data_IF_470818495527
#
_entry.id   IF_470818495527
#
_cell.length_a   1.000
_cell.length_b   1.000
_cell.length_c   1.000
_cell.angle_alpha   90.00
_cell.angle_beta   90.00
_cell.angle_gamma   90.00
#
_symmetry.space_group_name_H-M   'P 1'
#
loop_
_entity.id
_entity.type
_entity.pdbx_description
1 polymer ?
#
# COMPACT_ATOMS: atom_id res chain seq x y z
N UNK A 1 21.78 -24.22 15.14
CA UNK A 1 21.21 -23.10 14.30
C UNK A 1 19.84 -23.11 14.79
N UNK A 2 19.35 -21.94 15.14
CA UNK A 2 18.50 -20.85 15.86
C UNK A 2 17.73 -20.64 15.11
N UNK A 3 16.30 -20.93 15.03
CA UNK A 3 15.04 -20.14 14.04
C UNK A 3 15.18 -18.22 14.54
N UNK A 4 14.93 -17.54 13.99
CA UNK A 4 14.58 -16.04 13.88
C UNK A 4 13.28 -15.52 15.11
N UNK A 5 13.17 -15.43 15.99
CA UNK A 5 12.58 -14.57 17.05
C UNK A 5 11.38 -14.34 15.61
N UNK A 6 10.16 -14.36 16.04
CA UNK A 6 9.00 -14.07 15.46
C UNK A 6 8.24 -12.36 16.27
N UNK A 7 8.40 -11.77 15.08
CA UNK A 7 7.86 -10.17 15.40
C UNK A 7 6.50 -10.07 16.11
N UNK A 8 6.41 -9.34 17.09
CA UNK A 8 5.09 -9.16 17.60
C UNK A 8 3.76 -7.95 17.00
N UNK A 9 2.84 -8.34 16.36
CA UNK A 9 2.12 -7.80 15.93
C UNK A 9 0.92 -6.90 17.00
N UNK A 10 0.69 -6.26 17.34
CA UNK A 10 -0.67 -5.37 17.77
C UNK A 10 -1.66 -4.89 17.42
N UNK A 11 -2.79 -5.47 17.64
CA UNK A 11 -4.29 -4.82 17.01
C UNK A 11 -4.90 -3.61 17.47
N UNK A 12 -5.71 -2.98 16.87
CA UNK A 12 -6.23 -2.08 16.63
C UNK A 12 -7.78 -2.10 16.68
N UNK A 13 -8.45 -2.49 17.58
CA UNK A 13 -10.11 -2.17 18.32
C UNK A 13 -10.08 -3.21 19.84
N UNK A 14 -11.05 -2.60 20.47
CA UNK A 14 -11.54 -2.80 21.57
C UNK A 14 -12.90 -2.36 22.20
N UNK A 15 -13.59 -2.94 23.25
CA UNK A 15 -13.28 -4.14 23.67
C UNK A 15 -14.09 -5.62 23.87
N UNK A 16 -13.77 -6.87 24.28
CA UNK A 16 -14.92 -7.66 24.71
C UNK A 16 -13.66 -9.04 24.69
N UNK A 17 -12.61 -8.58 25.69
CA UNK A 17 -11.96 -9.77 26.06
C UNK A 17 -12.53 -9.81 27.92
N UNK A 18 -12.52 -11.37 28.17
CA UNK A 18 -13.40 -11.99 29.04
C UNK A 18 -11.86 -12.57 30.13
N UNK A 19 -11.95 -12.24 31.60
CA UNK A 19 -11.23 -12.87 32.68
C UNK A 19 -10.58 -13.97 32.75
N UNK A 20 -9.47 -14.27 32.60
CA UNK A 20 -8.99 -15.46 32.19
C UNK A 20 -9.08 -16.09 33.87
N UNK A 21 -9.12 -17.48 34.12
CA UNK A 21 -9.76 -18.22 35.01
C UNK A 21 -8.85 -19.27 34.48
N UNK A 22 -7.42 -20.53 35.71
CA UNK A 22 -7.08 -21.21 35.29
C UNK A 22 -6.75 -22.54 35.14
N UNK A 23 -6.03 -22.79 34.67
CA UNK A 23 -6.35 -24.49 33.82
C UNK A 23 -6.96 -25.29 35.09
N UNK A 24 -7.77 -26.02 34.53
CA UNK A 24 -8.17 -27.47 35.42
C UNK A 24 -8.57 -28.44 33.64
N UNK A 25 -8.03 -29.97 33.89
CA UNK A 25 -7.89 -30.91 32.93
C UNK A 25 -9.22 -31.29 32.91
N UNK A 26 -9.89 -32.01 32.02
CA UNK A 26 -11.05 -33.12 31.53
C UNK A 26 -11.95 -33.17 30.59
N UNK A 27 -12.10 -34.31 29.75
CA UNK A 27 -11.52 -35.33 28.78
C UNK A 27 -12.13 -35.28 27.48
N UNK A 28 -11.74 -35.88 26.53
CA UNK A 28 -12.39 -36.00 25.54
C UNK A 28 -13.83 -36.76 25.66
N UNK A 29 -14.83 -36.23 24.77
CA UNK A 29 -15.86 -36.56 24.14
C UNK A 29 -16.91 -35.50 23.35
N UNK A 30 -18.11 -35.70 22.91
CA UNK A 30 -18.64 -34.81 22.15
C UNK A 30 -20.16 -34.86 22.57
N UNK A 31 -20.72 -34.19 23.11
CA UNK A 31 -22.27 -33.88 23.08
C UNK A 31 -23.26 -33.85 21.58
N UNK A 32 -24.29 -33.77 21.61
CA UNK A 32 -24.93 -33.84 20.30
C UNK A 32 -25.74 -32.58 19.70
N UNK A 33 -26.38 -32.85 18.56
CA UNK A 33 -27.24 -31.70 17.87
C UNK A 33 -28.44 -30.86 18.49
N UNK A 34 -28.93 -30.02 18.14
CA UNK A 34 -30.21 -29.13 18.61
C UNK A 34 -29.94 -27.95 18.35
N UNK A 35 -30.30 -26.84 17.72
CA UNK A 35 -31.76 -26.55 17.31
C UNK A 35 -31.95 -25.46 18.55
N UNK A 36 -32.13 -23.90 18.15
CA UNK A 36 -32.62 -23.12 17.29
C UNK A 36 -32.24 -21.73 17.42
N UNK A 37 -32.56 -20.64 16.89
CA UNK A 37 -32.78 -18.94 16.91
C UNK A 37 -32.10 -18.30 16.82
N UNK A 38 -32.17 -17.50 15.62
CA UNK A 38 -31.91 -16.12 15.63
C UNK A 38 -30.64 -15.52 14.48
N UNK A 39 -31.77 -15.08 13.27
CA UNK A 39 -30.69 -14.77 12.35
C UNK A 39 -30.63 -12.96 12.56
N UNK A 40 -29.71 -12.08 11.55
CA UNK A 40 -29.36 -12.18 10.29
C UNK A 40 -27.97 -11.90 9.86
N UNK A 41 -27.33 -11.51 8.61
CA UNK A 41 -26.37 -10.63 8.69
C UNK A 41 -25.03 -10.82 8.91
N UNK A 42 -24.35 -11.87 7.95
CA UNK A 42 -23.56 -11.52 6.65
C UNK A 42 -23.31 -12.54 5.77
N UNK A 43 -23.48 -12.94 4.50
CA UNK A 43 -23.32 -13.68 3.66
C UNK A 43 -21.75 -13.66 3.28
N UNK A 44 -21.45 -15.25 3.11
CA UNK A 44 -19.68 -15.08 2.56
C UNK A 44 -20.07 -16.78 1.80
N UNK A 45 -19.94 -16.98 0.57
CA UNK A 45 -20.20 -18.42 -0.20
C UNK A 45 -19.36 -18.34 -1.29
N UNK A 46 -18.80 -19.57 -1.64
CA UNK A 46 -18.60 -20.40 -1.02
C UNK A 46 -17.53 -21.69 -1.49
N UNK A 47 -16.73 -21.47 -2.49
CA UNK A 47 -16.27 -22.67 -3.44
C UNK A 47 -14.16 -22.51 -3.67
N UNK A 48 -13.74 -23.39 -3.81
CA UNK A 48 -13.71 -24.97 -4.30
C UNK A 48 -12.57 -25.58 -2.89
N UNK A 49 -12.81 -26.77 -2.33
CA UNK A 49 -11.55 -27.72 -2.02
C UNK A 49 -11.98 -28.74 -2.95
N UNK A 50 -11.29 -28.18 -3.89
CA UNK A 50 -11.19 -29.79 -5.30
C UNK A 50 -9.86 -30.04 -5.58
N UNK A 51 -9.58 -31.66 -5.20
CA UNK A 51 -8.75 -32.72 -5.31
C UNK A 51 -8.53 -32.51 -7.17
N UNK A 52 -7.00 -32.67 -7.06
CA UNK A 52 -6.84 -33.34 -8.72
C UNK A 52 -5.43 -33.48 -8.73
N UNK A 53 -5.31 -34.96 -8.55
CA UNK A 53 -3.96 -35.64 -8.93
C UNK A 53 -4.62 -35.99 -10.00
N UNK A 54 -2.99 -36.17 -11.00
CA UNK A 54 -3.12 -37.11 -12.23
C UNK A 54 -3.35 -36.33 -13.45
N UNK A 55 -2.36 -35.96 -14.05
CA UNK A 55 -2.15 -36.17 -15.91
C UNK A 55 -1.01 -35.39 -16.12
N UNK A 56 0.00 -35.96 -16.23
CA UNK A 56 1.51 -35.57 -16.66
C UNK A 56 1.64 -36.54 -18.23
N UNK A 57 1.17 -35.55 -19.00
CA UNK A 57 1.60 -36.24 -20.73
C UNK A 57 2.43 -35.39 -21.45
N UNK A 58 3.62 -35.58 -21.78
CA UNK A 58 4.23 -35.64 -22.98
C UNK A 58 4.04 -34.54 -24.31
N UNK A 59 5.11 -34.11 -24.70
CA UNK A 59 5.65 -33.23 -25.71
C UNK A 59 7.05 -33.15 -25.78
N UNK A 60 7.48 -33.41 -27.22
CA UNK A 60 9.13 -33.15 -27.26
C UNK A 60 9.67 -31.75 -27.38
N UNK A 61 10.56 -31.29 -27.35
CA UNK A 61 11.41 -29.83 -27.52
C UNK A 61 10.95 -29.83 -28.97
N UNK A 62 11.60 -28.59 -29.58
CA UNK A 62 12.03 -28.28 -30.99
C UNK A 62 13.23 -27.96 -30.91
N UNK A 63 14.20 -27.68 -32.05
CA UNK A 63 15.47 -27.90 -31.60
C UNK A 63 15.72 -26.23 -32.01
N UNK A 64 17.13 -25.94 -31.83
CA UNK A 64 17.31 -24.67 -31.37
C UNK A 64 17.43 -23.96 -32.85
N UNK A 65 17.43 -22.63 -32.47
CA UNK A 65 17.02 -21.35 -33.97
C UNK A 65 18.72 -20.76 -33.94
N UNK A 66 19.02 -20.47 -34.94
CA UNK A 66 20.64 -19.97 -35.10
C UNK A 66 20.50 -18.62 -34.37
N UNK A 67 22.51 -18.36 -34.03
CA UNK A 67 22.43 -17.21 -33.40
C UNK A 67 22.24 -15.95 -34.24
N UNK A 68 21.99 -14.51 -33.22
CA UNK A 68 21.97 -13.18 -34.35
C UNK A 68 23.73 -12.73 -34.09
N UNK A 69 23.62 -12.62 -35.10
CA UNK A 69 24.85 -11.42 -35.11
C UNK A 69 25.60 -10.12 -33.80
N UNK A 70 26.51 -10.41 -33.76
CA UNK A 70 27.35 -9.56 -32.48
C UNK A 70 27.20 -7.95 -32.95
N UNK A 71 26.71 -7.25 -31.83
CA UNK A 71 26.59 -5.51 -31.86
C UNK A 71 27.90 -5.08 -31.95
N UNK A 72 28.12 -3.89 -32.77
CA UNK A 72 29.07 -3.08 -33.09
C UNK A 72 29.94 -2.07 -31.65
N UNK A 73 31.06 -2.16 -31.47
CA UNK A 73 31.82 -0.94 -30.84
C UNK A 73 31.27 0.34 -30.08
N UNK A 74 31.09 0.05 -28.38
CA UNK A 74 30.41 1.79 -28.06
C UNK A 74 31.38 2.40 -28.79
N UNK A 75 30.95 3.69 -29.24
CA UNK A 75 32.02 5.22 -29.65
C UNK A 75 32.50 5.66 -28.52
N UNK A 76 33.23 6.58 -28.66
CA UNK A 76 34.45 7.22 -27.22
C UNK A 76 33.03 8.02 -26.56
N UNK A 77 32.97 8.01 -25.16
CA UNK A 77 32.12 8.75 -24.13
C UNK A 77 32.31 10.35 -24.52
N UNK A 78 30.88 11.07 -24.75
CA UNK A 78 31.05 12.56 -24.63
C UNK A 78 31.36 12.97 -23.20
N UNK A 79 32.34 14.09 -23.38
CA UNK A 79 32.50 14.48 -22.04
C UNK A 79 31.38 15.65 -21.69
N UNK A 80 31.27 16.71 -20.66
CA UNK A 80 30.51 17.34 -20.07
C UNK A 80 30.72 18.63 -20.92
N UNK A 81 31.31 18.94 -21.78
CA UNK A 81 31.88 20.19 -22.56
C UNK A 81 30.60 20.17 -23.61
N UNK A 82 30.43 19.22 -24.39
CA UNK A 82 29.47 19.40 -25.43
C UNK A 82 27.84 19.34 -24.93
N UNK A 83 27.64 19.79 -23.74
CA UNK A 83 26.23 19.73 -22.94
C UNK A 83 26.38 22.02 -23.32
N UNK A 84 27.37 22.23 -22.94
CA UNK A 84 27.43 23.91 -23.33
C UNK A 84 27.32 24.59 -24.13
N UNK A 85 27.83 23.73 -25.51
CA UNK A 85 27.72 24.60 -26.76
C UNK A 85 26.83 24.64 -27.38
N UNK A 86 25.96 25.78 -27.44
CA UNK A 86 24.55 26.18 -28.12
C UNK A 86 25.45 25.95 -29.49
N UNK A 87 25.01 25.10 -30.50
CA UNK A 87 24.53 25.64 -31.82
C UNK A 87 24.05 26.43 -32.26
N UNK A 88 24.81 27.88 -32.92
CA UNK A 88 24.28 28.70 -33.49
C UNK A 88 22.88 28.55 -35.30
N UNK A 89 21.93 29.65 -34.87
CA UNK A 89 20.62 29.61 -36.14
C UNK A 89 21.30 28.87 -37.26
N UNK A 90 20.40 27.63 -37.68
CA UNK A 90 20.68 27.52 -39.09
C UNK A 90 19.05 27.17 -39.20
N UNK A 91 18.73 28.51 -40.41
CA UNK A 91 17.40 28.60 -41.15
C UNK A 91 17.17 27.47 -41.59
N UNK A 92 16.04 26.53 -41.27
CA UNK A 92 15.71 26.04 -42.66
C UNK A 92 14.09 25.69 -42.41
N UNK A 93 13.51 26.26 -43.64
CA UNK A 93 12.38 26.57 -44.05
C UNK A 93 11.02 25.16 -43.65
N UNK A 94 9.98 25.44 -43.29
CA UNK A 94 8.91 24.71 -43.26
C UNK A 94 8.25 24.90 -44.33
N UNK A 95 7.35 24.19 -44.88
CA UNK A 95 5.88 24.11 -45.61
C UNK A 95 5.11 25.23 -44.73
N UNK A 96 4.16 26.00 -45.24
CA UNK A 96 2.99 26.64 -44.75
C UNK A 96 1.57 25.31 -44.55
N UNK A 97 1.27 25.26 -43.05
CA UNK A 97 -0.04 24.74 -42.71
C UNK A 97 -0.46 26.05 -42.43
N UNK A 98 -1.86 26.14 -42.51
CA UNK A 98 -2.61 27.19 -42.05
C UNK A 98 -3.09 27.44 -40.34
N UNK A 99 -3.11 28.04 -39.98
CA UNK A 99 -2.92 29.17 -38.67
C UNK A 99 -4.68 29.01 -38.58
N UNK A 100 -5.24 28.14 -38.20
CA UNK A 100 -6.78 28.30 -37.16
C UNK A 100 -6.38 28.94 -36.46
N UNK A 101 -7.05 30.37 -36.21
CA UNK A 101 -7.13 31.13 -34.81
C UNK A 101 -8.27 30.31 -34.29
N UNK A 102 -8.11 29.93 -32.98
CA UNK A 102 -9.35 30.28 -31.91
C UNK A 102 -8.51 30.16 -30.66
N UNK A 103 -8.46 31.38 -29.76
CA UNK A 103 -8.20 32.07 -28.99
C UNK A 103 -9.24 31.75 -27.44
N UNK A 104 -8.84 30.40 -27.05
CA UNK A 104 -9.82 30.54 -25.58
C UNK A 104 -8.63 29.55 -24.45
N UNK A 105 -8.96 30.25 -23.44
CA UNK A 105 -8.27 30.32 -22.30
C UNK A 105 -8.16 28.78 -21.50
N UNK A 106 -7.47 28.34 -22.12
CA UNK A 106 -6.69 26.94 -21.50
C UNK A 106 -7.49 25.85 -20.63
N UNK A 107 -8.86 25.41 -21.14
CA UNK A 107 -9.31 23.99 -20.05
C UNK A 107 -8.75 23.00 -20.42
N UNK A 108 -8.27 22.31 -19.28
CA UNK A 108 -7.83 20.97 -19.59
C UNK A 108 -8.68 20.02 -19.91
N UNK A 109 -8.59 19.20 -20.69
CA UNK A 109 -9.10 18.01 -20.93
C UNK A 109 -9.36 16.85 -19.73
N UNK A 110 -10.54 16.17 -19.52
CA UNK A 110 -10.43 15.67 -18.67
C UNK A 110 -9.47 14.56 -18.58
N UNK A 111 -8.94 14.16 -19.06
CA UNK A 111 -7.55 12.81 -18.71
C UNK A 111 -6.58 14.07 -18.00
N UNK A 112 -6.33 14.61 -18.69
CA UNK A 112 -5.47 16.20 -17.88
C UNK A 112 -5.33 16.40 -16.47
N UNK A 113 -6.84 16.95 -16.73
CA UNK A 113 -7.35 16.98 -15.22
C UNK A 113 -7.42 15.80 -14.13
N UNK A 114 -7.59 15.00 -14.43
CA UNK A 114 -7.25 13.63 -13.66
C UNK A 114 -6.36 13.41 -13.29
N UNK A 115 -5.12 13.40 -14.37
CA UNK A 115 -4.09 13.48 -14.03
C UNK A 115 -3.36 14.62 -12.72
N UNK A 116 -3.74 15.92 -13.44
CA UNK A 116 -3.32 16.47 -12.17
C UNK A 116 -3.61 16.68 -10.84
N UNK A 117 -4.44 16.23 -10.95
CA UNK A 117 -5.24 16.01 -9.53
C UNK A 117 -4.71 14.73 -8.93
N UNK A 118 -4.77 13.95 -9.86
CA UNK A 118 -3.80 12.57 -8.54
C UNK A 118 -2.13 12.68 -8.66
N UNK A 119 -1.57 14.08 -9.29
CA UNK A 119 -0.50 13.94 -8.90
C UNK A 119 -0.68 15.34 -7.55
N UNK A 120 -1.31 15.79 -7.06
CA UNK A 120 -1.88 16.61 -6.39
C UNK A 120 -2.19 16.11 -5.41
N UNK A 121 -2.69 14.70 -5.43
CA UNK A 121 -2.78 14.20 -4.01
C UNK A 121 -1.83 13.13 -3.86
N UNK A 122 -0.40 12.90 -4.63
CA UNK A 122 0.52 12.33 -4.37
C UNK A 122 1.32 13.32 -3.94
N UNK A 123 1.10 14.75 -4.15
CA UNK A 123 1.76 15.59 -3.70
C UNK A 123 1.56 16.34 -2.32
N UNK A 124 0.70 15.83 -2.08
CA UNK A 124 -0.06 16.64 -0.43
C UNK A 124 -0.16 14.88 0.44
N UNK A 125 0.20 13.87 -0.03
CA UNK A 125 0.61 12.60 0.52
C UNK A 125 2.43 12.68 1.15
N UNK A 126 3.16 12.76 -0.17
CA UNK A 126 4.18 12.90 -0.09
C UNK A 126 4.81 13.92 0.86
N UNK A 127 4.09 15.06 0.77
CA UNK A 127 4.31 16.54 2.18
C UNK A 127 4.03 15.78 3.23
N UNK A 128 3.08 15.11 3.57
CA UNK A 128 1.79 14.40 5.03
C UNK A 128 3.17 13.95 5.43
N UNK A 129 3.69 12.46 4.79
CA UNK A 129 4.54 11.86 5.01
C UNK A 129 5.97 12.20 5.59
N UNK A 130 6.52 13.24 4.81
CA UNK A 130 7.70 14.09 5.70
C UNK A 130 7.31 15.14 6.65
N UNK A 131 6.20 15.63 7.04
CA UNK A 131 5.70 16.42 8.16
C UNK A 131 5.60 15.20 8.98
N UNK A 132 5.16 13.90 9.16
CA UNK A 132 5.25 12.68 10.09
C UNK A 132 6.78 12.54 10.16
N UNK A 133 7.18 12.02 9.42
CA UNK A 133 9.09 12.00 9.87
C UNK A 133 9.85 12.78 10.32
N UNK A 134 9.44 13.87 10.34
CA UNK A 134 10.06 15.13 10.77
C UNK A 134 9.90 15.37 12.16
N UNK A 135 8.28 15.12 12.87
CA UNK A 135 7.89 15.03 13.89
C UNK A 135 8.47 13.40 14.81
N UNK A 136 8.38 12.39 13.95
CA UNK A 136 8.65 11.58 14.51
C UNK A 136 9.93 11.21 14.75
N UNK A 137 11.19 12.11 14.59
CA UNK A 137 12.55 12.27 14.34
C UNK A 137 12.74 13.30 15.47
N UNK A 138 11.85 14.36 15.78
CA UNK A 138 11.80 15.64 16.64
C UNK A 138 11.59 14.87 18.23
N UNK A 139 10.88 13.88 18.10
CA UNK A 139 10.54 13.44 19.14
C UNK A 139 11.16 12.14 20.14
N UNK A 140 12.87 12.19 20.28
CA UNK A 140 13.33 11.39 20.43
C UNK A 140 13.42 9.89 20.78
N UNK A 141 12.82 9.43 19.43
CA UNK A 141 12.09 7.72 19.61
C UNK A 141 11.22 7.32 19.73
N UNK A 142 10.30 8.42 20.38
CA UNK A 142 8.56 7.76 20.93
C UNK A 142 7.98 8.89 20.63
N UNK A 143 7.25 9.51 19.40
CA UNK A 143 6.23 10.41 19.01
C UNK A 143 4.79 9.94 19.85
N UNK A 144 4.27 11.06 19.93
CA UNK A 144 3.40 10.67 20.22
C UNK A 144 2.31 10.15 19.18
N UNK A 145 1.61 9.43 19.53
CA UNK A 145 0.79 9.11 17.77
C UNK A 145 0.08 9.77 17.58
N UNK A 146 -0.75 10.70 17.93
CA UNK A 146 -2.02 12.27 17.53
C UNK A 146 -0.68 12.77 16.88
N UNK A 147 0.54 13.08 17.04
CA UNK A 147 1.19 14.05 16.58
C UNK A 147 1.67 13.49 15.13
N UNK A 148 1.74 12.66 15.01
CA UNK A 148 2.01 11.88 13.99
C UNK A 148 0.73 11.53 12.65
N UNK A 149 -0.56 12.06 12.79
CA UNK A 149 -1.62 12.41 12.22
C UNK A 149 -1.61 14.25 11.77
N UNK A 150 -1.07 13.91 10.45
CA UNK A 150 -0.80 15.22 9.93
C UNK A 150 -1.86 15.86 9.12
N UNK A 151 -2.71 14.86 8.59
CA UNK A 151 -3.86 15.21 7.44
C UNK A 151 -4.70 15.79 9.06
N UNK A 152 -5.20 17.09 8.20
CA UNK A 152 -5.91 17.91 8.94
C UNK A 152 -7.30 17.35 9.03
N UNK A 153 -7.68 16.81 8.15
CA UNK A 153 -9.13 16.53 7.99
C UNK A 153 -9.60 15.54 8.99
N UNK A 154 -8.57 14.36 8.94
CA UNK A 154 -8.54 13.08 9.88
C UNK A 154 -8.13 13.60 11.24
N UNK A 155 -7.31 14.09 12.09
CA UNK A 155 -6.70 15.29 13.01
C UNK A 155 -8.14 15.82 13.95
N UNK A 156 -9.03 16.19 13.52
CA UNK A 156 -10.36 16.74 13.34
C UNK A 156 -10.90 15.89 13.87
N UNK A 157 -11.46 15.04 12.40
CA UNK A 157 -12.74 13.67 12.92
C UNK A 157 -11.88 12.94 13.79
N UNK A 158 -10.71 12.47 14.19
CA UNK A 158 -10.40 11.26 15.19
C UNK A 158 -10.04 12.20 16.28
N UNK A 159 -9.87 13.33 17.11
CA UNK A 159 -9.62 14.24 17.91
C UNK A 159 -10.04 14.27 19.22
N UNK A 160 -11.68 13.72 19.11
CA UNK A 160 -12.43 13.35 20.11
C UNK A 160 -11.82 11.87 20.59
N UNK A 161 -11.27 11.00 19.81
CA UNK A 161 -11.50 9.78 19.68
C UNK A 161 -10.27 9.13 20.60
N UNK A 162 -9.43 9.96 19.61
CA UNK A 162 -7.78 9.52 20.50
C UNK A 162 -6.83 10.40 21.96
N UNK A 163 -8.38 11.46 22.44
CA UNK A 163 -8.10 11.49 23.93
C UNK A 163 -8.81 10.95 25.14
N UNK A 164 -9.56 9.74 24.79
CA UNK A 164 -10.16 8.85 25.43
C UNK A 164 -8.86 7.88 26.03
N UNK A 165 -9.69 7.41 27.69
CA UNK A 165 -8.55 7.14 27.74
C UNK A 165 -7.84 5.84 27.53
N UNK A 166 -8.30 5.11 27.31
CA UNK A 166 -7.60 3.67 26.35
C UNK A 166 -7.12 4.08 25.13
N UNK A 167 -7.38 5.22 24.30
CA UNK A 167 -6.31 5.23 23.55
C UNK A 167 -5.06 6.12 23.57
N UNK A 168 -4.93 6.85 24.92
CA UNK A 168 -3.73 7.33 25.58
C UNK A 168 -3.19 6.41 26.04
N UNK A 169 -3.35 5.19 27.04
CA UNK A 169 -3.18 3.82 27.47
C UNK A 169 -2.37 3.15 26.43
N UNK A 170 -2.88 2.96 25.14
CA UNK A 170 -2.78 2.36 24.09
C UNK A 170 -1.25 2.92 23.47
N UNK A 171 -1.24 4.47 23.37
CA UNK A 171 -0.16 5.19 22.75
C UNK A 171 1.13 5.02 23.81
N UNK A 172 1.11 5.15 25.47
CA UNK A 172 1.88 4.75 25.76
C UNK A 172 2.35 3.39 25.99
N UNK A 173 1.66 2.38 25.41
CA UNK A 173 2.10 0.94 25.66
C UNK A 173 2.38 0.71 23.97
N UNK A 174 2.50 1.33 23.28
CA UNK A 174 2.94 1.85 21.79
C UNK A 174 4.75 2.54 21.91
N UNK A 175 4.45 3.20 22.34
CA UNK A 175 5.65 3.80 23.39
C UNK A 175 6.71 3.15 23.69
N UNK A 176 6.44 2.45 24.82
CA UNK A 176 7.13 1.79 25.77
C UNK A 176 7.37 0.95 24.82
N UNK A 177 7.06 0.11 23.81
CA UNK A 177 7.54 -1.67 23.41
C UNK A 177 8.40 -0.86 22.46
N UNK A 178 8.63 0.55 21.62
CA UNK A 178 9.06 0.46 20.86
C UNK A 178 10.84 1.25 21.45
N UNK A 179 10.87 1.88 22.71
CA UNK A 179 11.92 2.22 23.40
C UNK A 179 12.72 1.10 24.23
N UNK A 180 11.51 0.07 24.53
CA UNK A 180 12.13 -1.00 25.57
C UNK A 180 11.84 -2.36 25.40
N UNK A 181 10.87 -2.43 24.24
CA UNK A 181 10.45 -4.35 23.55
C UNK A 181 11.57 -4.70 23.39
N UNK A 182 11.68 -6.34 23.36
CA UNK A 182 12.99 -6.95 23.26
C UNK A 182 12.62 -7.37 21.56
N UNK A 183 12.27 -6.52 21.08
CA UNK A 183 11.79 -6.91 19.46
C UNK A 183 11.05 -5.82 18.38
N UNK A 184 11.57 -5.15 17.17
CA UNK A 184 11.23 -4.25 16.43
C UNK A 184 9.55 -4.22 16.38
N UNK A 185 8.98 -2.81 16.37
CA UNK A 185 7.71 -2.60 16.69
C UNK A 185 7.29 -2.11 15.26
N UNK A 186 6.46 -2.53 14.00
CA UNK A 186 6.46 -2.04 12.35
C UNK A 186 5.13 -1.64 12.65
N UNK A 187 4.61 -0.72 11.71
CA UNK A 187 5.40 -0.29 11.22
C UNK A 187 6.72 1.28 11.51
N UNK A 188 7.56 2.09 11.31
CA UNK A 188 8.30 2.81 11.74
C UNK A 188 6.99 3.76 12.24
N UNK A 189 7.37 4.59 13.02
CA UNK A 189 6.42 5.51 14.07
C UNK A 189 5.68 6.67 12.41
N UNK A 190 6.26 6.97 11.91
CA UNK A 190 5.96 8.31 10.75
C UNK A 190 5.39 7.50 9.22
N UNK A 191 4.79 6.54 9.73
CA UNK A 191 4.35 5.07 8.85
C UNK A 191 3.06 4.70 9.30
N UNK A 192 2.74 4.85 11.09
CA UNK A 192 1.60 4.51 11.82
C UNK A 192 0.05 4.98 10.85
N UNK A 193 0.40 6.02 10.93
CA UNK A 193 -1.15 6.90 9.80
C UNK A 193 -0.49 6.92 8.55
N UNK A 194 0.16 6.41 7.92
CA UNK A 194 -0.10 6.51 6.78
C UNK A 194 -0.97 6.41 5.88
N UNK A 195 -1.91 5.47 5.50
CA UNK A 195 -2.92 5.43 4.98
C UNK A 195 -4.10 6.68 5.36
N UNK A 196 -4.01 7.19 6.51
CA UNK A 196 -5.09 8.19 6.81
C UNK A 196 -3.82 9.49 6.35
N UNK A 197 -2.83 9.28 6.47
CA UNK A 197 -1.92 10.95 5.87
C UNK A 197 -2.48 10.90 4.63
N UNK A 198 -2.27 10.28 3.62
CA UNK A 198 -2.01 10.32 2.32
C UNK A 198 -3.60 10.22 1.44
N UNK A 199 -4.70 10.48 2.37
CA UNK A 199 -5.75 10.44 1.64
C UNK A 199 -6.66 11.42 2.83
N UNK A 200 -7.70 12.62 2.20
CA UNK A 200 -8.20 13.32 3.12
C UNK A 200 -9.65 12.92 3.60
N UNK A 201 -10.09 13.09 4.85
CA UNK A 201 -11.31 12.24 5.31
C UNK A 201 -12.25 12.34 4.28
N UNK A 202 -12.60 13.96 3.37
CA UNK A 202 -13.84 13.50 2.80
C UNK A 202 -13.05 13.05 1.11
N UNK A 203 -12.59 12.45 1.01
CA UNK A 203 -12.05 11.81 0.37
C UNK A 203 -12.00 10.30 -0.51
N UNK A 204 -11.89 9.80 1.00
CA UNK A 204 -12.40 7.90 1.02
C UNK A 204 -13.34 8.41 0.60
N UNK A 205 -13.28 6.78 -0.34
CA UNK A 205 -14.64 5.78 -0.78
C UNK A 205 -14.72 4.81 -0.78
N UNK A 206 -13.40 4.28 -0.48
CA UNK A 206 -13.49 2.75 0.15
C UNK A 206 -12.44 2.34 0.76
N UNK A 207 -12.67 1.44 1.92
CA UNK A 207 -12.16 1.49 2.97
C UNK A 207 -11.53 0.10 3.10
N UNK A 208 -10.01 -0.60 3.09
CA UNK A 208 -9.84 -1.91 2.97
C UNK A 208 -9.18 -2.16 4.39
N UNK A 209 -9.30 -3.00 4.92
CA UNK A 209 -9.04 -3.39 6.10
C UNK A 209 -8.33 -4.68 6.26
N UNK A 210 -7.07 -4.68 6.68
CA UNK A 210 -6.09 -5.23 6.86
C UNK A 210 -6.30 -5.85 8.25
N UNK A 211 -5.87 -7.24 9.05
CA UNK A 211 -5.65 -7.97 10.13
C UNK A 211 -4.48 -7.37 11.17
N UNK A 212 -3.61 -6.95 10.30
CA UNK A 212 -2.06 -6.76 11.32
C UNK A 212 -0.91 -6.37 10.18
N UNK A 213 -0.42 -5.44 10.03
CA UNK A 213 0.93 -5.10 9.72
C UNK A 213 1.99 -6.44 8.93
N UNK A 214 2.41 -6.13 8.00
CA UNK A 214 3.45 -7.07 7.90
C UNK A 214 4.49 -7.17 8.72
N UNK A 215 5.35 -8.35 9.24
CA UNK A 215 6.37 -8.15 10.45
C UNK A 215 7.83 -8.01 10.20
N UNK A 216 8.03 -7.97 8.23
CA UNK A 216 9.29 -8.47 7.99
C UNK A 216 9.59 -6.76 7.76
N UNK A 217 11.13 -6.85 8.52
CA UNK A 217 11.72 -5.46 8.20
C UNK A 217 11.29 -4.91 6.56
N UNK A 218 11.29 -3.63 6.85
CA UNK A 218 10.80 -2.89 5.59
C UNK A 218 9.56 -3.27 4.71
N UNK A 219 8.96 -4.42 5.54
CA UNK A 219 7.97 -4.68 4.78
C UNK A 219 6.26 -3.73 4.76
N UNK A 220 6.28 -3.40 5.92
CA UNK A 220 5.36 -2.70 6.72
C UNK A 220 5.36 -1.18 6.37
N UNK A 221 4.25 -0.45 5.21
CA UNK A 221 4.56 0.68 5.06
C UNK A 221 3.24 1.72 5.10
N UNK A 222 2.54 1.30 6.09
CA UNK A 222 1.36 2.14 6.83
C UNK A 222 0.09 1.94 6.04
N UNK A 223 0.33 1.03 4.67
CA UNK A 223 -1.30 0.82 4.03
C UNK A 223 -1.28 -0.80 4.59
N UNK A 224 -2.69 -1.14 4.28
CA UNK A 224 -3.23 -2.39 4.13
C UNK A 224 -2.78 -3.28 2.95
N UNK A 225 -2.31 -4.49 3.16
CA UNK A 225 -1.59 -5.31 1.86
C UNK A 225 -0.22 -4.71 1.30
N UNK A 226 -0.18 -3.58 0.89
CA UNK A 226 0.86 -3.16 0.50
C UNK A 226 2.60 -2.78 1.02
N UNK A 227 3.00 -2.92 0.25
CA UNK A 227 4.81 -3.24 0.58
C UNK A 227 5.49 -2.29 -0.17
N UNK A 228 6.67 -1.81 0.04
CA UNK A 228 7.72 -0.80 -0.72
C UNK A 228 7.95 -1.39 -2.21
N UNK A 229 8.53 -0.49 -3.11
CA UNK A 229 9.04 -1.07 -4.48
C UNK A 229 10.31 -1.76 -4.06
N UNK A 230 10.66 -2.97 -4.88
CA UNK A 230 11.54 -3.71 -4.21
C UNK A 230 11.42 -5.14 -3.53
N UNK A 231 10.36 -4.95 -2.62
CA UNK A 231 10.52 -5.99 -1.49
C UNK A 231 9.10 -7.08 -2.32
N UNK A 232 9.58 -8.07 -2.11
CA UNK A 232 8.90 -9.20 -2.68
C UNK A 232 7.25 -9.26 -2.07
N UNK A 233 6.33 -9.39 -3.55
CA UNK A 233 5.09 -9.08 -2.85
C UNK A 233 4.67 -10.53 -2.48
N UNK A 234 3.52 -9.91 -1.01
CA UNK A 234 3.23 -10.92 0.00
C UNK A 234 2.32 -11.54 -1.03
N UNK A 235 2.04 -13.30 -0.34
CA UNK A 235 1.02 -14.12 -0.45
C UNK A 235 -0.05 -13.79 -0.78
N UNK A 236 -0.93 -12.45 0.38
CA UNK A 236 -1.64 -11.87 0.45
C UNK A 236 -2.35 -11.00 -0.55
N UNK A 237 -1.52 -10.59 -1.05
CA UNK A 237 -1.38 -9.16 -2.10
C UNK A 237 -1.75 -9.93 -3.55
N UNK A 238 -0.76 -10.97 -3.84
CA UNK A 238 -0.29 -12.41 -4.83
C UNK A 238 -1.86 -12.08 -5.22
N UNK A 239 -2.52 -12.62 -4.10
CA UNK A 239 -4.18 -13.26 -3.94
C UNK A 239 -5.39 -11.96 -4.86
N UNK A 240 -5.22 -11.13 -4.03
CA UNK A 240 -5.37 -9.49 -4.95
C UNK A 240 -5.74 -9.10 -5.81
N UNK A 241 -4.36 -9.62 -6.64
CA UNK A 241 -3.79 -9.39 -7.95
C UNK A 241 -4.39 -10.67 -9.21
N UNK A 242 -4.36 -11.33 -8.50
CA UNK A 242 -5.03 -12.68 -9.15
C UNK A 242 -6.79 -12.34 -9.34
N UNK A 243 -7.18 -12.29 -8.17
CA UNK A 243 -8.51 -11.74 -8.51
C UNK A 243 -9.09 -10.14 -9.40
N UNK A 244 -8.15 -9.37 -8.88
CA UNK A 244 -8.22 -8.36 -10.38
C UNK A 244 -8.29 -8.59 -11.53
N UNK A 245 -6.94 -9.56 -11.88
CA UNK A 245 -7.03 -9.91 -13.10
C UNK A 245 -8.31 -10.75 -13.86
N UNK A 246 -8.47 -11.70 -12.88
CA UNK A 246 -9.44 -12.72 -13.05
C UNK A 246 -11.45 -11.99 -13.73
N UNK A 247 -11.73 -10.95 -12.85
CA UNK A 247 -12.79 -10.41 -12.97
C UNK A 247 -12.63 -9.08 -13.56
N UNK A 248 -11.50 -8.36 -13.46
CA UNK A 248 -11.44 -7.12 -14.15
C UNK A 248 -10.32 -6.77 -15.42
N UNK A 249 -9.86 -8.28 -15.97
CA UNK A 249 -8.93 -7.95 -16.67
C UNK A 249 -7.80 -7.12 -16.55
N UNK A 250 -7.37 -6.46 -15.59
CA UNK A 250 -6.18 -5.93 -15.19
C UNK A 250 -4.72 -6.21 -15.31
N UNK A 251 -4.33 -5.09 -15.77
CA UNK A 251 -2.81 -5.82 -16.19
C UNK A 251 -2.26 -5.93 -14.42
N UNK A 252 -1.36 -6.56 -14.05
CA UNK A 252 -1.01 -7.05 -12.41
C UNK A 252 0.64 -6.47 -12.39
N UNK A 253 0.98 -5.21 -11.57
CA UNK A 253 1.80 -5.09 -11.40
C UNK A 253 3.31 -5.92 -11.24
N UNK A 254 4.03 -5.12 -11.41
CA UNK A 254 5.29 -6.30 -10.56
C UNK A 254 5.86 -5.42 -9.22
N UNK A 255 5.27 -4.88 -8.32
CA UNK A 255 5.37 -3.91 -7.14
C UNK A 255 4.15 -4.35 -6.49
N UNK A 256 4.50 -4.45 -5.28
CA UNK A 256 3.60 -4.43 -3.99
C UNK A 256 3.15 -3.19 -4.16
N UNK A 257 3.42 -2.24 -4.28
CA UNK A 257 3.23 -0.54 -3.79
C UNK A 257 2.02 -0.30 -3.96
N UNK A 258 0.45 0.13 -3.01
CA UNK A 258 -0.31 0.72 -3.19
C UNK A 258 -0.56 1.97 -2.85
N UNK A 259 0.38 2.71 -2.65
CA UNK A 259 -0.08 4.59 -2.67
C UNK A 259 -1.02 4.77 -3.52
N UNK A 260 -1.28 4.42 -5.16
CA UNK A 260 -2.07 5.16 -6.01
C UNK A 260 -3.07 4.74 -6.06
N UNK A 261 -3.64 3.72 -4.88
CA UNK A 261 -4.95 3.15 -4.58
C UNK A 261 -5.29 4.26 -3.73
N UNK A 262 -4.46 4.52 -2.45
CA UNK A 262 -5.10 5.64 -1.66
C UNK A 262 -5.67 6.75 -2.01
N UNK A 263 -4.57 7.36 -3.18
CA UNK A 263 -4.57 8.80 -3.51
C UNK A 263 -5.85 9.05 -4.53
N UNK A 264 -6.30 8.02 -5.17
CA UNK A 264 -6.60 8.09 -6.53
C UNK A 264 -8.44 8.87 -6.26
N UNK A 265 -8.24 9.71 -7.17
CA UNK A 265 -9.56 10.63 -7.07
C UNK A 265 -9.77 10.22 -8.47
N UNK A 266 -10.92 9.30 -8.00
CA UNK A 266 -11.81 8.97 -9.00
C UNK A 266 -12.87 10.16 -9.36
N UNK A 267 -13.19 10.25 -10.84
CA UNK A 267 -14.41 10.94 -10.98
C UNK A 267 -15.20 10.00 -11.42
N UNK A 268 -15.65 9.21 -10.51
CA UNK A 268 -17.08 8.75 -10.56
C UNK A 268 -18.28 9.63 -11.23
N UNK A 269 -18.33 9.17 -12.41
CA UNK A 269 -19.12 10.19 -13.27
C UNK A 269 -20.82 9.80 -12.54
N UNK A 270 -21.34 11.28 -12.38
CA UNK A 270 -22.65 11.72 -11.54
C UNK A 270 -23.54 11.76 -13.29
#
# INVERSE_FOLDING_TARGET
MGRPPRARSFFLLAPRWRAARPRTSFPKTPPPKGEAGGEPCLVWWLLTKTESLAAAASRNPPNPEPMPPSPPTPAAPKTIADFFARPAKRLRAAPAASLSSNSSPSSLSPEQRRRADTNLALARARRNLRLAESKAQASGGAPKLEELLVEETWAEALRGELRKSYALELCRFVAHERLHGPLPVYPPPHLVFHALNATPFDRVKAVIIGQDPYHGPGQAMGLSFSVPEGIKIPSSLGNIFKELKKDLGCTVPSHGNLERWAVQLSELNA
#
